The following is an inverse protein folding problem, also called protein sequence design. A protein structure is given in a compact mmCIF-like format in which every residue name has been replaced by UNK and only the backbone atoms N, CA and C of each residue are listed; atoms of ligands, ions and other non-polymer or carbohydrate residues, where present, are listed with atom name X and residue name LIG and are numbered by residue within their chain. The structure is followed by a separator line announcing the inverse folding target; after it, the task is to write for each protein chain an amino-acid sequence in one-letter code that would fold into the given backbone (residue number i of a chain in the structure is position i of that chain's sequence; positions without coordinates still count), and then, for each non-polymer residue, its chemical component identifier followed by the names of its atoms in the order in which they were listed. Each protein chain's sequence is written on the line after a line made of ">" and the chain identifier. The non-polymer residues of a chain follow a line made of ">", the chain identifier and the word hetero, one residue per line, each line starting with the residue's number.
data_IF_833634598146
#
_entry.id   IF_833634598146
#
_cell.length_a   1.000
_cell.length_b   1.000
_cell.length_c   1.000
_cell.angle_alpha   90.00
_cell.angle_beta   90.00
_cell.angle_gamma   90.00
#
_symmetry.space_group_name_H-M   'P 1'
#
loop_
_entity.id
_entity.type
_entity.pdbx_description
1 polymer ?
#
# COMPACT_ATOMS: atom_id res chain seq x y z
N UNK A 1 -5.93 3.07 10.78
CA UNK A 1 -6.19 2.01 11.77
C UNK A 1 -7.46 0.49 11.35
N UNK A 2 -8.65 1.29 11.45
CA UNK A 2 -9.43 0.42 10.40
C UNK A 2 -8.66 -0.65 8.99
N UNK A 3 -7.99 -0.05 8.16
CA UNK A 3 -7.67 -0.86 7.04
C UNK A 3 -6.86 -1.78 7.67
N UNK A 4 -5.95 -1.23 8.57
CA UNK A 4 -4.51 -2.36 9.18
C UNK A 4 -5.19 -3.59 9.53
N UNK A 5 -6.32 -3.61 10.61
CA UNK A 5 -7.02 -4.55 11.31
C UNK A 5 -8.09 -5.39 10.42
N UNK A 6 -8.25 -4.48 9.37
CA UNK A 6 -9.32 -5.70 8.31
C UNK A 6 -8.36 -6.68 7.86
N UNK A 7 -7.02 -5.60 7.74
CA UNK A 7 -6.37 -6.66 6.11
C UNK A 7 -5.56 -7.50 7.09
N UNK A 8 -5.72 -7.53 8.25
CA UNK A 8 -4.93 -8.28 9.11
C UNK A 8 -6.20 -9.49 9.83
N UNK A 9 -7.49 -9.13 9.88
CA UNK A 9 -8.33 -10.42 10.21
C UNK A 9 -8.20 -11.22 9.08
N UNK A 10 -7.70 -10.72 7.88
CA UNK A 10 -8.35 -11.43 6.23
C UNK A 10 -7.16 -11.87 5.82
N UNK A 11 -5.67 -12.03 6.48
CA UNK A 11 -4.43 -12.08 5.99
C UNK A 11 -4.62 -13.45 5.35
N UNK A 12 -5.43 -14.38 5.74
CA UNK A 12 -5.26 -15.57 4.86
C UNK A 12 -6.02 -15.23 3.20
N UNK A 13 -7.12 -14.85 3.12
CA UNK A 13 -7.66 -14.50 2.19
C UNK A 13 -6.58 -13.53 1.29
N UNK A 14 -6.22 -12.39 1.69
CA UNK A 14 -5.41 -12.15 1.14
C UNK A 14 -3.87 -12.79 0.56
N UNK A 15 -3.27 -13.67 1.38
CA UNK A 15 -2.35 -14.20 0.77
C UNK A 15 -2.80 -15.63 -0.24
N UNK A 16 -3.73 -16.00 0.01
CA UNK A 16 -4.52 -16.80 -1.49
C UNK A 16 -4.00 -15.41 -2.34
N UNK A 17 -5.21 -15.17 -2.43
CA UNK A 17 -4.93 -14.01 -3.51
C UNK A 17 -3.68 -13.84 -4.42
N UNK A 18 -2.69 -13.31 -3.16
CA UNK A 18 -1.32 -13.47 -3.94
C UNK A 18 -0.58 -14.31 -4.18
N UNK A 19 -0.66 -15.43 -3.79
CA UNK A 19 -0.56 -16.54 -3.71
C UNK A 19 -0.46 -17.30 -5.55
N UNK A 20 -1.97 -17.01 -5.59
CA UNK A 20 -2.84 -17.24 -6.72
C UNK A 20 -1.95 -16.65 -7.89
N UNK A 21 -2.23 -14.82 -7.79
CA UNK A 21 -1.25 -14.01 -8.93
C UNK A 21 -0.02 -14.24 -9.11
N UNK A 22 0.61 -14.55 -8.35
CA UNK A 22 2.29 -14.78 -8.08
C UNK A 22 2.57 -16.34 -8.50
N UNK A 23 1.73 -17.08 -8.48
CA UNK A 23 1.86 -18.71 -9.17
C UNK A 23 2.09 -18.73 -10.55
N UNK A 24 3.23 -18.88 -10.87
CA UNK A 24 3.54 -19.21 -12.11
C UNK A 24 4.18 -20.77 -12.96
N UNK A 25 3.66 -21.58 -11.95
CA UNK A 25 4.04 -22.98 -12.28
C UNK A 25 3.40 -23.48 -13.07
N UNK A 26 1.85 -23.24 -13.57
CA UNK A 26 0.75 -24.12 -14.27
C UNK A 26 1.25 -23.33 -16.03
N UNK A 27 1.33 -22.46 -15.76
CA UNK A 27 1.12 -21.49 -17.27
C UNK A 27 2.38 -20.84 -17.84
N UNK A 28 3.95 -21.04 -17.04
CA UNK A 28 5.03 -20.42 -17.15
C UNK A 28 4.87 -18.78 -17.07
N UNK A 29 6.25 -18.15 -16.41
CA UNK A 29 6.85 -17.24 -16.01
C UNK A 29 5.98 -15.89 -17.43
N UNK A 30 5.20 -14.72 -16.88
CA UNK A 30 5.18 -13.89 -18.06
C UNK A 30 6.66 -13.32 -18.16
N UNK A 31 6.77 -12.54 -19.76
CA UNK A 31 7.68 -12.22 -20.75
C UNK A 31 8.11 -10.54 -19.79
N UNK A 32 7.48 -10.25 -19.10
CA UNK A 32 7.63 -9.27 -17.65
C UNK A 32 7.17 -9.20 -17.01
N UNK A 33 6.65 -9.96 -16.04
CA UNK A 33 6.60 -10.24 -14.64
C UNK A 33 7.71 -9.56 -13.56
N UNK A 34 9.18 -10.08 -13.99
CA UNK A 34 10.12 -9.67 -13.09
C UNK A 34 10.14 -8.24 -13.14
N UNK A 35 10.08 -7.77 -14.29
CA UNK A 35 10.08 -5.89 -14.43
C UNK A 35 9.29 -5.26 -13.70
N UNK A 36 7.73 -6.07 -13.85
CA UNK A 36 6.66 -5.52 -12.89
C UNK A 36 7.22 -5.43 -11.22
N UNK A 37 7.58 -6.89 -10.86
CA UNK A 37 7.63 -6.65 -9.66
C UNK A 37 8.83 -5.65 -9.38
N UNK A 38 10.09 -5.66 -9.80
CA UNK A 38 11.09 -4.79 -9.59
C UNK A 38 10.33 -3.51 -9.33
N UNK A 39 9.24 -3.28 -10.93
CA UNK A 39 9.22 -1.62 -10.47
C UNK A 39 7.93 -1.45 -9.45
N UNK A 40 7.18 -2.59 -8.74
CA UNK A 40 6.36 -2.00 -7.60
C UNK A 40 7.04 -2.41 -6.76
N UNK A 41 7.77 -3.12 -6.33
CA UNK A 41 9.09 -2.84 -4.99
C UNK A 41 9.61 -1.55 -5.02
N UNK A 42 10.19 -1.16 -6.35
CA UNK A 42 11.01 0.10 -6.04
C UNK A 42 9.84 1.47 -5.87
N UNK A 43 8.32 1.44 -6.52
CA UNK A 43 7.64 2.33 -6.11
C UNK A 43 7.07 2.67 -4.42
N UNK A 44 6.91 1.10 -4.06
CA UNK A 44 6.37 0.98 -2.98
C UNK A 44 7.44 1.05 -1.26
N UNK A 45 9.02 1.09 -1.85
CA UNK A 45 10.01 2.07 -1.24
C UNK A 45 10.02 3.57 -1.17
N UNK A 46 10.03 3.55 -2.38
CA UNK A 46 9.55 5.50 -2.32
C UNK A 46 8.17 6.02 -1.61
N UNK A 47 7.01 5.12 -1.53
CA UNK A 47 5.93 5.54 -1.31
C UNK A 47 5.87 5.68 0.24
N UNK A 48 6.69 4.34 0.44
CA UNK A 48 6.95 4.20 2.46
C UNK A 48 8.07 5.71 2.56
N UNK A 49 9.25 6.30 2.04
CA UNK A 49 9.64 7.21 2.61
C UNK A 49 9.39 8.35 2.30
N UNK A 50 8.17 8.59 1.10
CA UNK A 50 7.17 9.98 1.10
C UNK A 50 6.77 9.80 2.37
N UNK A 51 5.88 8.92 2.97
CA UNK A 51 5.00 8.68 3.92
C UNK A 51 5.96 9.04 5.27
N UNK A 52 6.73 8.26 5.66
CA UNK A 52 8.21 8.67 6.74
C UNK A 52 8.45 10.40 6.95
N UNK A 53 8.99 11.02 5.50
CA UNK A 53 9.20 12.38 5.98
C UNK A 53 8.39 12.99 5.65
N UNK A 54 6.81 13.00 5.24
CA UNK A 54 5.79 13.38 5.34
C UNK A 54 5.47 13.40 7.00
N UNK A 55 5.24 12.77 7.35
CA UNK A 55 5.69 12.88 9.17
C UNK A 55 6.11 13.48 9.90
N UNK A 56 7.45 13.23 9.45
CA UNK A 56 8.51 14.45 9.69
C UNK A 56 8.38 15.71 9.48
N UNK A 57 8.22 16.22 8.24
CA UNK A 57 8.18 17.42 7.78
C UNK A 57 6.77 18.50 8.82
N UNK A 58 6.06 17.33 8.50
CA UNK A 58 4.38 17.88 9.26
C UNK A 58 4.70 18.03 10.88
N UNK A 59 5.36 16.75 11.37
CA UNK A 59 5.72 17.27 12.81
C UNK A 59 6.44 18.24 13.11
N UNK A 60 7.76 18.58 12.79
CA UNK A 60 8.48 19.82 12.75
C UNK A 60 7.35 21.13 12.68
N UNK A 61 6.76 21.20 11.67
CA UNK A 61 5.55 22.64 11.23
C UNK A 61 4.59 22.65 12.35
N UNK A 62 4.65 21.53 13.04
CA UNK A 62 3.60 22.07 14.21
C UNK A 62 4.45 22.11 15.78
N UNK A 63 5.64 21.80 15.32
CA UNK A 63 6.13 22.00 16.80
C UNK A 63 7.02 23.62 16.25
N UNK A 64 7.10 24.18 15.62
CA UNK A 64 8.40 25.22 15.26
C UNK A 64 6.89 26.26 15.00
N UNK A 65 5.45 26.24 14.35
CA UNK A 65 4.87 27.07 14.27
C UNK A 65 3.00 26.34 14.95
N UNK A 66 2.99 26.95 16.48
CA UNK A 66 2.03 26.82 16.83
C UNK A 66 1.10 27.45 16.98
N UNK A 67 0.93 28.44 16.08
CA UNK A 67 0.31 29.70 15.76
C UNK A 67 -1.02 29.22 15.17
N UNK A 68 -1.36 28.08 14.71
CA UNK A 68 -2.69 27.94 13.98
C UNK A 68 -3.34 26.86 15.15
N UNK A 69 -2.76 26.43 16.32
CA UNK A 69 -3.43 25.53 17.23
C UNK A 69 -3.87 26.58 18.17
N UNK A 70 -2.71 27.15 18.76
CA UNK A 70 -3.14 27.90 19.73
C UNK A 70 -4.04 29.50 19.35
N UNK A 71 -4.46 29.54 17.73
CA UNK A 71 -5.73 30.44 17.74
C UNK A 71 -7.33 29.50 17.77
N UNK A 72 -6.67 28.25 17.38
CA UNK A 72 -7.84 27.16 17.40
C UNK A 72 -8.21 26.95 18.78
N UNK A 73 -7.91 27.30 20.11
CA UNK A 73 -7.76 27.08 21.28
C UNK A 73 -8.62 28.09 21.96
N UNK A 74 -8.28 29.66 21.87
CA UNK A 74 -8.38 30.78 21.66
C UNK A 74 -9.96 30.75 21.14
N UNK A 75 -10.05 30.63 20.28
CA UNK A 75 -11.32 31.01 19.35
C UNK A 75 -12.66 29.70 20.00
N UNK A 76 -12.25 28.74 20.16
CA UNK A 76 -12.96 27.89 21.01
C UNK A 76 -13.52 27.68 22.06
N UNK A 77 -12.32 28.37 23.34
CA UNK A 77 -12.36 28.28 24.45
C UNK A 77 -11.87 26.31 25.06
N UNK A 78 -11.04 26.13 24.04
CA UNK A 78 -10.55 24.51 24.42
C UNK A 78 -8.92 25.06 24.86
N UNK A 79 -8.46 24.06 25.84
CA UNK A 79 -7.54 24.02 26.38
C UNK A 79 -6.35 22.58 25.45
N UNK A 80 -6.27 22.48 24.63
CA UNK A 80 -5.62 21.70 23.45
C UNK A 80 -3.92 21.82 23.75
N UNK A 81 -2.92 20.99 24.26
CA UNK A 81 -1.51 20.84 24.40
C UNK A 81 -1.13 21.40 22.99
N UNK A 82 -0.95 22.18 22.41
CA UNK A 82 -0.15 22.71 21.10
C UNK A 82 1.23 22.18 21.12
N UNK A 83 2.29 22.89 19.80
CA UNK A 83 3.37 22.09 19.96
C UNK A 83 3.99 20.64 19.98
N UNK A 84 3.04 20.04 20.02
CA UNK A 84 3.01 18.37 19.54
C UNK A 84 2.90 17.97 18.35
N UNK A 85 3.07 16.68 17.90
CA UNK A 85 2.60 16.20 16.24
C UNK A 85 1.49 16.50 15.68
N UNK A 86 0.25 15.96 16.96
CA UNK A 86 -1.42 16.51 16.41
C UNK A 86 -1.50 16.66 17.82
N UNK A 87 -2.44 17.82 17.97
CA UNK A 87 -3.24 18.59 18.98
C UNK A 87 -3.71 17.62 20.23
N UNK A 88 -3.58 17.78 21.12
CA UNK A 88 -3.73 16.57 22.15
C UNK A 88 -4.74 17.38 23.88
N UNK A 89 -5.77 16.58 23.57
CA UNK A 89 -6.45 17.12 25.26
C UNK A 89 -5.84 16.83 26.47
N UNK A 90 -5.36 17.40 26.91
CA UNK A 90 -4.76 17.12 28.89
C UNK A 90 -5.33 17.44 29.83
N UNK A 91 -5.49 16.59 30.71
CA UNK A 91 -6.25 17.75 31.77
C UNK A 91 -5.88 18.55 32.55
N UNK A 92 -4.33 19.01 32.35
CA UNK A 92 -3.51 19.62 32.78
C UNK A 92 -3.31 21.05 31.62
N UNK A 93 -3.36 22.04 32.03
CA UNK A 93 -2.97 23.54 31.16
C UNK A 93 -0.94 23.52 30.58
N UNK A 94 -0.30 23.43 31.91
CA UNK A 94 1.08 23.26 32.06
C UNK A 94 1.77 22.11 32.13
N UNK A 95 2.00 21.21 30.73
CA UNK A 95 2.81 20.47 31.29
C UNK A 95 4.19 20.58 31.37
N UNK A 96 4.80 19.72 32.06
CA UNK A 96 6.33 19.35 32.02
C UNK A 96 6.80 19.44 30.99
N UNK A 97 7.65 20.12 30.98
CA UNK A 97 8.75 20.32 29.44
C UNK A 97 9.23 18.52 28.66
N UNK A 98 9.66 17.89 29.81
CA UNK A 98 10.10 16.37 29.92
C UNK A 98 9.25 15.68 29.21
N UNK A 99 7.62 15.69 30.05
CA UNK A 99 6.91 15.05 29.79
C UNK A 99 5.86 15.41 28.20
N UNK A 100 6.17 16.18 27.87
CA UNK A 100 5.87 16.85 26.39
C UNK A 100 6.60 16.38 25.38
N UNK A 101 8.11 16.13 25.65
CA UNK A 101 8.92 15.74 25.10
C UNK A 101 8.52 13.88 24.77
N UNK A 102 8.03 14.11 25.37
CA UNK A 102 8.01 12.01 25.88
C UNK A 102 6.51 11.58 25.26
N UNK A 103 5.87 12.42 25.53
CA UNK A 103 4.38 12.51 24.61
C UNK A 103 5.13 12.74 22.49
N UNK A 104 5.10 13.97 22.29
CA UNK A 104 6.18 13.78 21.21
C UNK A 104 6.59 12.63 20.69
N UNK A 105 7.86 12.26 21.13
CA UNK A 105 8.55 10.90 20.86
C UNK A 105 7.26 10.01 20.48
N UNK A 106 6.34 9.43 21.50
CA UNK A 106 5.23 8.62 21.29
C UNK A 106 4.24 8.50 20.38
N UNK A 107 3.83 10.09 19.98
CA UNK A 107 3.14 10.47 19.06
C UNK A 107 4.45 9.72 17.54
N UNK A 108 5.17 9.96 17.48
CA UNK A 108 5.87 10.17 16.16
C UNK A 108 5.92 8.91 15.81
N UNK A 109 6.92 8.23 17.23
CA UNK A 109 6.38 6.42 16.72
C UNK A 109 5.33 6.14 16.24
N UNK A 110 4.36 6.69 17.11
CA UNK A 110 2.97 5.92 16.72
C UNK A 110 2.64 5.98 15.25
N UNK A 111 2.50 7.26 14.86
CA UNK A 111 2.20 7.73 13.77
C UNK A 111 3.78 6.99 12.20
N UNK A 112 4.92 6.46 12.45
CA UNK A 112 5.77 5.93 12.07
C UNK A 112 5.19 4.62 11.72
N UNK A 113 4.56 3.63 13.13
CA UNK A 113 4.06 2.36 13.17
C UNK A 113 2.60 2.80 12.31
N UNK A 114 2.10 3.04 12.03
CA UNK A 114 0.78 3.51 11.33
C UNK A 114 0.41 3.87 10.10
N UNK A 115 0.94 5.29 9.56
CA UNK A 115 0.95 5.50 8.27
C UNK A 115 1.68 5.14 7.52
N UNK A 116 2.85 4.35 7.06
CA UNK A 116 3.62 4.27 6.00
C UNK A 116 2.85 2.18 5.99
N UNK A 117 2.43 2.07 6.70
CA UNK A 117 1.71 0.99 6.47
C UNK A 117 0.40 0.48 6.18
N UNK A 118 0.05 1.49 6.70
CA UNK A 118 -1.67 1.74 6.01
C UNK A 118 -1.21 2.16 4.70
N UNK A 119 -0.33 3.31 4.49
CA UNK A 119 -0.54 3.64 3.24
C UNK A 119 0.28 2.17 2.42
N UNK A 120 1.21 1.53 2.71
CA UNK A 120 1.59 0.41 1.91
C UNK A 120 0.34 -0.83 1.54
N UNK A 121 -0.69 -0.96 2.47
CA UNK A 121 -1.59 -1.47 1.97
C UNK A 121 -2.57 -0.91 0.99
N UNK A 122 -2.89 0.54 0.95
CA UNK A 122 -3.53 0.83 -0.54
C UNK A 122 -2.95 0.44 -1.76
N UNK A 123 -1.05 0.69 -1.77
CA UNK A 123 -0.54 0.76 -2.65
C UNK A 123 -0.63 -1.07 -3.15
N UNK A 124 -1.12 -2.08 -2.43
CA UNK A 124 -0.89 -3.27 -2.47
C UNK A 124 -2.01 -3.93 -3.77
N UNK A 125 -3.11 -3.10 -3.50
CA UNK A 125 -4.25 -3.31 -4.90
C UNK A 125 -3.54 -2.81 -5.68
N UNK A 126 -3.32 -2.08 -6.10
CA UNK A 126 -2.58 -1.33 -7.50
C UNK A 126 -1.42 -2.60 -7.75
N UNK A 127 -0.38 -2.81 -6.87
CA UNK A 127 0.20 -4.09 -7.03
C UNK A 127 -0.63 -4.86 -7.92
N UNK A 128 -1.10 -5.55 -6.78
CA UNK A 128 -2.14 -6.79 -7.70
C UNK A 128 -2.78 -6.54 -9.31
N UNK A 129 -3.05 -5.40 -9.71
CA UNK A 129 -3.62 -4.85 -10.47
C UNK A 129 -2.55 -4.86 -11.64
N UNK A 130 -1.12 -4.54 -11.36
CA UNK A 130 -0.42 -4.19 -11.99
C UNK A 130 0.37 -6.11 -12.42
N UNK A 131 0.12 -6.55 -11.53
CA UNK A 131 0.52 -8.07 -11.58
C UNK A 131 -0.72 -8.76 -12.29
N UNK A 132 -2.11 -8.65 -12.61
CA UNK A 132 -3.11 -8.84 -13.22
C UNK A 132 -2.77 -8.72 -14.76
N UNK A 133 -2.46 -7.45 -14.82
CA UNK A 133 -2.49 -6.98 -16.22
C UNK A 133 -0.99 -7.46 -17.14
N UNK A 134 -0.25 -8.23 -16.49
CA UNK A 134 1.09 -8.71 -17.09
C UNK A 134 0.29 -9.91 -17.31
N UNK A 135 -0.31 -10.82 -16.52
CA UNK A 135 -0.89 -11.76 -16.88
C UNK A 135 -1.30 -11.78 -18.27
N UNK A 136 -2.56 -10.58 -18.32
CA UNK A 136 -3.59 -10.67 -19.46
C UNK A 136 -2.69 -10.05 -20.49
N UNK A 137 -1.50 -9.58 -20.50
CA UNK A 137 -0.44 -9.17 -21.96
C UNK A 137 0.35 -10.37 -21.88
N UNK A 138 0.36 -11.16 -21.33
CA UNK A 138 0.89 -12.66 -21.65
C UNK A 138 0.16 -13.54 -22.27
N UNK A 139 -1.53 -13.64 -21.68
CA UNK A 139 -2.53 -14.57 -22.64
C UNK A 139 -2.79 -14.12 -24.06
N UNK A 140 -2.86 -12.32 -24.12
CA UNK A 140 -2.83 -11.67 -25.37
C UNK A 140 -2.02 -12.25 -26.33
N UNK A 141 -0.48 -12.26 -26.09
CA UNK A 141 0.71 -12.97 -26.90
C UNK A 141 0.51 -14.53 -27.25
N UNK A 142 0.05 -15.67 -26.40
CA UNK A 142 -0.72 -16.99 -26.31
C UNK A 142 -1.22 -16.56 -27.42
N UNK A 143 -2.69 -15.86 -27.05
CA UNK A 143 -3.44 -16.00 -28.42
C UNK A 143 -3.13 -15.62 -29.58
N UNK A 144 -2.27 -14.79 -29.69
CA UNK A 144 -2.09 -14.01 -30.86
C UNK A 144 -1.04 -15.25 -31.77
N UNK A 145 -0.22 -15.89 -30.90
CA UNK A 145 0.78 -17.14 -31.10
C UNK A 145 -0.33 -18.20 -31.63
N UNK A 146 -1.25 -18.83 -30.87
CA UNK A 146 -2.30 -20.14 -31.01
C UNK A 146 -3.06 -19.75 -32.45
N UNK A 147 -3.19 -18.02 -33.07
CA UNK A 147 -4.12 -18.42 -34.27
C UNK A 147 -3.03 -18.09 -35.47
N UNK A 148 -1.60 -18.23 -35.38
CA UNK A 148 -0.62 -17.54 -36.40
C UNK A 148 -0.29 -19.26 -37.01
N UNK A 149 -0.68 -20.62 -36.29
CA UNK A 149 -0.43 -21.43 -36.58
C UNK A 149 -1.69 -22.10 -37.68
N UNK A 150 -1.31 -22.84 -39.24
CA UNK A 150 -2.08 -23.50 -40.01
C UNK A 150 -2.65 -24.87 -39.44
N UNK A 151 -2.06 -25.76 -38.78
CA UNK A 151 -2.25 -26.44 -38.62
C UNK A 151 -3.66 -26.93 -37.21
N UNK A 152 -4.59 -27.48 -37.68
CA UNK A 152 -6.14 -27.01 -36.62
C UNK A 152 -6.02 -27.84 -35.59
N UNK A 153 -5.22 -29.10 -35.20
CA UNK A 153 -5.03 -30.04 -33.96
C UNK A 153 -4.31 -29.06 -33.26
N UNK A 154 -3.13 -28.07 -33.63
CA UNK A 154 -2.20 -27.54 -33.14
C UNK A 154 -2.96 -25.78 -32.32
N UNK A 155 -3.87 -25.40 -33.42
CA UNK A 155 -4.59 -24.35 -32.79
C UNK A 155 -5.37 -24.56 -31.68
N UNK A 156 -6.19 -25.50 -31.73
CA UNK A 156 -7.20 -26.27 -31.05
C UNK A 156 -6.26 -26.26 -29.65
N UNK A 157 -5.44 -27.20 -29.55
CA UNK A 157 -4.45 -27.30 -28.78
C UNK A 157 -3.98 -26.12 -27.65
N UNK A 158 -3.77 -24.92 -28.56
CA UNK A 158 -3.19 -23.45 -27.87
C UNK A 158 -4.82 -22.67 -27.36
N UNK A 159 -5.73 -22.79 -28.37
CA UNK A 159 -6.43 -22.08 -27.36
C UNK A 159 -7.11 -22.72 -26.35
N UNK A 160 -7.28 -23.85 -26.16
CA UNK A 160 -7.74 -24.58 -25.04
C UNK A 160 -6.84 -24.15 -23.67
N UNK A 161 -5.44 -24.45 -23.92
CA UNK A 161 -4.67 -23.68 -23.37
C UNK A 161 -4.36 -22.25 -22.51
N UNK A 162 -5.21 -21.29 -23.73
CA UNK A 162 -5.52 -19.50 -23.65
C UNK A 162 -6.77 -19.78 -22.73
N UNK A 163 -7.62 -20.05 -22.87
CA UNK A 163 -9.19 -20.58 -22.08
C UNK A 163 -9.28 -20.89 -20.79
N UNK A 164 -8.23 -21.79 -20.32
CA UNK A 164 -7.70 -22.27 -18.65
C UNK A 164 -7.15 -21.44 -18.45
N UNK A 165 -5.86 -20.71 -19.19
CA UNK A 165 -5.47 -19.55 -18.42
C UNK A 165 -5.84 -18.11 -18.12
N UNK A 166 -6.92 -17.97 -18.95
CA UNK A 166 -7.90 -16.82 -18.69
C UNK A 166 -8.73 -17.11 -17.53
N UNK A 167 -9.31 -18.86 -17.49
CA UNK A 167 -10.37 -19.16 -16.24
C UNK A 167 -9.07 -19.00 -14.91
N UNK A 168 -8.19 -19.75 -14.78
CA UNK A 168 -7.11 -19.02 -13.81
C UNK A 168 -6.65 -18.10 -13.52
N UNK A 169 -6.47 -16.90 -13.87
CA UNK A 169 -6.71 -15.54 -14.25
C UNK A 169 -7.80 -14.75 -13.04
N UNK A 170 -9.31 -15.39 -13.71
CA UNK A 170 -10.63 -14.30 -13.33
C UNK A 170 -10.89 -15.53 -12.09
N UNK A 171 -10.51 -16.52 -11.29
CA UNK A 171 -10.72 -17.09 -10.49
C UNK A 171 -10.01 -16.75 -8.85
#
# INVERSE_FOLDING_TARGET
>A
MFLCIMFELNVKEWSRVFFHITDTSKFGMPPKMSQVIDKCNRFSWIYFLYCCTGIIIYGIINIVDPGPCERWNAEHNIHDVCRTLTPLWWPEDDIEPGLKTIIVICQLISCISYVPPSATLTYIIWEAGELIIAKIHHLKQLFESALDNDKLEIRRARLRFCIQYHQDIMR
#
